data_IF_798466665042
#
_entry.id   IF_798466665042
#
_cell.length_a   1.000
_cell.length_b   1.000
_cell.length_c   1.000
_cell.angle_alpha   90.00
_cell.angle_beta   90.00
_cell.angle_gamma   90.00
#
_symmetry.space_group_name_H-M   'P 1'
#
loop_
_entity.id
_entity.type
_entity.pdbx_description
1 polymer ?
#
# COMPACT_ATOMS: atom_id res chain seq x y z
N UNK A 1 4.21 4.10 3.82
CA UNK A 1 3.09 3.81 4.96
C UNK A 1 1.69 3.99 4.43
N UNK A 2 0.74 4.22 5.05
CA UNK A 2 -0.52 4.72 5.23
C UNK A 2 -1.03 5.19 6.14
N UNK A 3 -1.21 7.27 6.62
CA UNK A 3 -1.62 7.73 7.43
C UNK A 3 -2.76 8.56 6.75
N UNK A 4 -2.87 8.68 5.40
CA UNK A 4 -4.27 9.43 5.12
C UNK A 4 -4.78 8.95 3.89
N UNK A 5 -6.10 9.86 3.57
CA UNK A 5 -6.32 9.62 2.60
C UNK A 5 -5.93 10.07 1.02
N UNK A 6 -4.76 10.99 1.68
CA UNK A 6 -4.26 11.64 0.27
C UNK A 6 -3.38 10.66 -0.42
N UNK A 7 -2.50 9.67 -0.07
CA UNK A 7 -1.70 8.77 -0.54
C UNK A 7 -2.23 8.20 -1.65
N UNK A 8 -3.72 7.64 -1.86
CA UNK A 8 -4.62 7.28 -2.61
C UNK A 8 -5.23 7.73 -4.07
N UNK A 9 -4.88 9.25 -3.89
CA UNK A 9 -4.84 10.04 -4.59
C UNK A 9 -3.80 10.35 -5.26
N UNK A 10 -2.55 11.10 -4.74
CA UNK A 10 -1.63 11.51 -4.78
C UNK A 10 -0.53 10.61 -5.56
N UNK A 11 -0.67 9.18 -5.09
CA UNK A 11 0.53 8.27 -5.64
C UNK A 11 0.17 8.00 -7.08
N UNK A 12 -0.88 8.30 -7.36
CA UNK A 12 -1.51 8.01 -8.85
C UNK A 12 -1.12 9.27 -9.94
N UNK A 13 -0.63 9.89 -9.30
CA UNK A 13 -0.01 11.17 -10.11
C UNK A 13 1.54 10.83 -10.38
N UNK A 14 1.90 9.95 -8.97
CA UNK A 14 3.76 10.36 -9.44
C UNK A 14 4.03 8.82 -9.51
N UNK A 15 3.15 7.75 -10.09
CA UNK A 15 3.14 6.27 -10.61
C UNK A 15 2.43 6.19 -11.37
N UNK A 16 3.01 5.39 -12.53
CA UNK A 16 2.01 5.39 -13.82
C UNK A 16 0.62 4.67 -13.76
N UNK A 17 -0.22 4.93 -13.73
CA UNK A 17 -1.47 4.12 -13.68
C UNK A 17 -1.83 3.03 -12.55
N UNK A 18 -1.04 3.23 -11.39
CA UNK A 18 -0.75 2.08 -10.32
C UNK A 18 -2.29 1.49 -10.07
N UNK A 19 -2.19 0.12 -9.93
CA UNK A 19 -3.08 -0.71 -9.42
C UNK A 19 -2.97 -0.42 -7.60
N UNK A 20 -4.20 -0.41 -6.72
CA UNK A 20 -4.22 -0.60 -5.63
C UNK A 20 -4.96 -1.64 -5.09
N UNK A 21 -4.43 -2.49 -4.02
CA UNK A 21 -4.95 -3.82 -3.07
C UNK A 21 -6.30 -2.91 -2.09
N UNK A 22 -6.87 -2.70 -1.84
CA UNK A 22 -8.01 -2.40 -1.39
C UNK A 22 -8.60 -3.28 -0.53
N UNK A 23 -9.20 -3.12 0.39
CA UNK A 23 -10.41 -3.61 1.00
C UNK A 23 -11.84 -3.81 0.27
N UNK A 24 -12.41 -4.96 0.45
CA UNK A 24 -13.86 -5.54 0.02
C UNK A 24 -14.66 -4.01 0.65
N UNK A 25 -14.27 -3.81 1.65
CA UNK A 25 -15.73 -2.96 2.79
C UNK A 25 -15.68 -1.16 1.69
N UNK A 26 -14.25 -0.92 1.38
CA UNK A 26 -14.63 0.19 0.54
C UNK A 26 -15.75 0.18 -0.74
N UNK A 27 -15.85 -0.58 -1.00
CA UNK A 27 -16.86 -1.22 -2.10
C UNK A 27 -18.23 -0.31 -1.82
N UNK A 28 -18.80 -0.17 -0.69
CA UNK A 28 -19.75 0.70 0.31
C UNK A 28 -19.90 1.97 -0.21
N UNK A 29 -19.14 2.76 -0.56
CA UNK A 29 -18.91 4.07 -0.79
C UNK A 29 -19.47 4.41 -2.71
N UNK A 30 -20.29 4.37 -2.95
CA UNK A 30 -21.10 4.77 -3.85
C UNK A 30 -19.84 5.35 -5.43
N UNK A 31 -19.47 6.44 -5.19
CA UNK A 31 -18.55 7.49 -6.16
C UNK A 31 -17.31 6.67 -5.92
N UNK A 32 -16.50 6.58 -4.45
CA UNK A 32 -15.43 5.95 -4.39
C UNK A 32 -15.22 4.51 -5.40
N UNK A 33 -16.21 3.63 -5.64
CA UNK A 33 -16.55 2.62 -5.95
C UNK A 33 -16.12 2.38 -7.38
N UNK A 34 -16.73 3.63 -8.05
CA UNK A 34 -17.04 4.11 -9.76
C UNK A 34 -15.49 4.16 -9.86
N UNK A 35 -14.83 4.61 -9.27
CA UNK A 35 -13.42 5.65 -9.33
C UNK A 35 -12.36 4.46 -9.15
N UNK A 36 -12.65 3.58 -8.03
CA UNK A 36 -11.86 2.53 -8.27
C UNK A 36 -11.59 1.80 -9.05
N UNK A 37 -12.89 1.10 -9.41
CA UNK A 37 -13.49 0.47 -10.61
C UNK A 37 -12.21 0.70 -12.02
N UNK A 38 -12.72 2.00 -12.14
CA UNK A 38 -12.04 2.69 -13.43
C UNK A 38 -10.16 2.51 -13.72
N UNK A 39 -10.01 2.89 -12.08
CA UNK A 39 -8.64 2.93 -12.66
C UNK A 39 -7.94 1.04 -12.18
N UNK A 40 -9.31 0.01 -12.37
CA UNK A 40 -8.44 -1.34 -12.13
C UNK A 40 -7.92 -1.71 -10.93
N UNK A 41 -8.68 -1.60 -9.61
CA UNK A 41 -8.00 -1.59 -8.33
C UNK A 41 -8.32 -2.55 -8.12
N UNK A 42 -7.52 -3.67 -7.33
CA UNK A 42 -7.78 -4.74 -7.09
C UNK A 42 -8.66 -5.03 -5.24
N UNK A 43 -9.27 -6.02 -5.16
CA UNK A 43 -9.99 -6.03 -3.43
C UNK A 43 -9.80 -7.41 -2.84
N UNK A 44 -9.20 -7.19 -2.04
CA UNK A 44 -9.19 -8.60 -1.22
C UNK A 44 -9.55 -8.48 -0.26
N UNK A 45 -10.84 -9.61 0.23
CA UNK A 45 -11.68 -9.77 1.45
C UNK A 45 -10.70 -10.71 2.33
N UNK A 46 -10.59 -9.94 3.28
CA UNK A 46 -9.31 -10.49 4.78
C UNK A 46 -10.00 -11.18 5.64
N UNK A 47 -11.48 -11.17 5.74
CA UNK A 47 -11.70 -11.94 6.40
C UNK A 47 -12.51 -13.52 6.57
N UNK A 48 -11.68 -13.78 4.79
CA UNK A 48 -12.03 -14.96 4.89
C UNK A 48 -11.03 -15.89 4.11
N UNK A 49 -10.92 -16.79 5.03
CA UNK A 49 -9.41 -17.61 3.63
C UNK A 49 -10.72 -18.54 2.71
N UNK A 50 -11.41 -18.35 1.81
CA UNK A 50 -12.05 -18.41 0.75
C UNK A 50 -11.49 -18.36 -0.85
N UNK A 51 -12.17 -19.27 -1.65
CA UNK A 51 -12.07 -19.56 -2.81
C UNK A 51 -11.67 -18.17 -3.90
N UNK A 52 -12.74 -16.98 -2.98
CA UNK A 52 -12.42 -15.33 -3.92
C UNK A 52 -10.39 -15.54 -3.71
N UNK A 53 -10.52 -15.84 -2.29
CA UNK A 53 -8.33 -15.24 -2.27
C UNK A 53 -7.47 -15.96 -3.61
N UNK A 54 -7.83 -17.24 -3.71
CA UNK A 54 -7.14 -17.98 -4.85
C UNK A 54 -7.13 -17.12 -6.40
N UNK A 55 -8.37 -16.07 -6.80
CA UNK A 55 -8.75 -16.28 -7.63
C UNK A 55 -7.38 -13.80 -7.83
N UNK A 56 -7.65 -14.14 -6.73
CA UNK A 56 -6.71 -12.65 -5.70
C UNK A 56 -5.45 -12.84 -6.63
N UNK A 57 -5.06 -13.59 -6.10
CA UNK A 57 -3.48 -14.08 -6.98
C UNK A 57 -3.62 -14.32 -7.96
N UNK A 58 -4.42 -14.78 -8.86
CA UNK A 58 -4.53 -15.00 -10.40
C UNK A 58 -4.44 -14.13 -10.72
N UNK A 59 -5.18 -12.98 -10.41
CA UNK A 59 -5.92 -11.91 -10.69
C UNK A 59 -4.37 -10.68 -10.78
N UNK A 60 -3.83 -10.58 -9.82
CA UNK A 60 -2.70 -9.63 -9.91
C UNK A 60 -1.25 -10.06 -10.93
N UNK A 61 -1.23 -11.42 -10.99
CA UNK A 61 0.04 -12.42 -11.73
C UNK A 61 -1.11 -12.10 -13.20
N UNK A 62 -2.19 -11.47 -13.63
CA UNK A 62 -2.88 -11.06 -14.98
C UNK A 62 -2.02 -9.93 -15.16
N UNK A 63 -2.16 -8.92 -14.33
CA UNK A 63 -1.93 -7.45 -14.10
C UNK A 63 -0.95 -7.51 -14.57
N UNK A 64 -0.04 -8.18 -14.00
CA UNK A 64 1.73 -7.89 -14.02
C UNK A 64 2.16 -8.45 -15.21
N UNK A 65 1.74 -9.78 -15.82
CA UNK A 65 1.71 -10.35 -17.31
C UNK A 65 1.62 -9.31 -18.48
N UNK A 66 0.48 -8.50 -18.32
CA UNK A 66 0.31 -8.00 -19.38
C UNK A 66 0.13 -6.54 -19.78
N UNK A 67 1.13 -6.37 -18.15
CA UNK A 67 0.82 -4.53 -18.36
C UNK A 67 2.00 -3.89 -17.21
N UNK A 68 2.95 -2.81 -17.46
CA UNK A 68 4.00 -2.49 -16.35
C UNK A 68 3.14 -1.78 -15.49
N UNK A 69 2.26 -2.10 -14.93
CA UNK A 69 1.58 -0.73 -13.97
C UNK A 69 1.79 -1.34 -13.15
N UNK A 70 2.46 -0.35 -11.64
CA UNK A 70 2.94 -0.59 -10.51
C UNK A 70 1.65 -1.26 -9.33
N UNK A 71 2.06 -2.07 -8.25
CA UNK A 71 0.95 -2.10 -8.09
C UNK A 71 1.24 -1.57 -6.37
N UNK A 72 0.31 -1.27 -5.97
CA UNK A 72 0.36 -0.63 -4.45
C UNK A 72 -0.52 -1.34 -3.61
N UNK A 73 0.11 -1.20 -2.72
CA UNK A 73 -0.34 -2.05 -1.22
C UNK A 73 0.50 -1.33 0.08
N UNK A 74 -0.86 -1.00 0.87
CA UNK A 74 -0.44 -0.47 2.32
C UNK A 74 -0.36 -1.26 3.44
N UNK A 75 0.93 -1.82 3.63
CA UNK A 75 1.36 -2.81 4.41
C UNK A 75 0.72 -3.27 6.33
N UNK A 76 0.29 -1.76 6.43
CA UNK A 76 -0.37 -1.67 7.90
C UNK A 76 -2.00 -2.06 7.97
N UNK A 77 -2.23 -1.89 6.80
CA UNK A 77 -3.72 -2.36 5.85
C UNK A 77 -4.64 -2.02 6.50
N UNK A 78 -4.44 -0.32 7.00
CA UNK A 78 -5.38 0.47 7.70
C UNK A 78 -4.29 1.92 7.95
N UNK A 79 -5.30 2.84 7.91
CA UNK A 79 -4.43 4.34 8.40
C UNK A 79 -4.50 4.43 9.94
N UNK A 80 -2.95 4.68 9.90
CA UNK A 80 -2.28 4.63 11.29
C UNK A 80 -2.07 6.06 11.95
N UNK A 81 -1.81 6.85 13.01
CA UNK A 81 -1.42 7.92 13.52
C UNK A 81 0.25 8.20 12.94
N UNK A 82 0.68 9.60 12.85
CA UNK A 82 1.93 9.33 12.31
C UNK A 82 3.14 8.45 13.46
N UNK A 83 3.02 8.61 14.64
CA UNK A 83 3.84 8.07 15.70
C UNK A 83 3.52 6.77 16.03
N UNK A 84 2.65 5.69 15.41
CA UNK A 84 2.26 5.03 15.06
C UNK A 84 2.95 3.81 14.43
N UNK A 85 3.59 2.81 15.41
CA UNK A 85 4.60 1.99 14.48
C UNK A 85 3.88 0.07 14.48
N UNK A 86 2.78 0.37 13.77
CA UNK A 86 1.93 -1.44 14.25
C UNK A 86 3.18 -2.07 13.61
N UNK A 87 3.12 -2.93 13.48
CA UNK A 87 3.32 -4.46 12.74
C UNK A 87 2.44 -4.64 11.69
N UNK A 88 3.42 -4.92 10.69
CA UNK A 88 2.98 -4.89 9.02
C UNK A 88 1.96 -5.75 8.69
N UNK A 89 0.92 -6.33 8.16
CA UNK A 89 0.39 -7.33 8.11
C UNK A 89 0.51 -8.64 7.08
N UNK A 90 0.79 -9.65 7.30
CA UNK A 90 1.34 -10.54 6.00
C UNK A 90 0.80 -11.13 4.56
N UNK A 91 0.01 -9.86 4.41
CA UNK A 91 -0.39 -10.01 3.39
C UNK A 91 0.18 -9.29 2.34
N UNK A 92 0.98 -8.38 2.53
CA UNK A 92 2.44 -7.60 2.02
C UNK A 92 3.52 -9.05 1.26
N UNK A 93 4.05 -9.61 2.43
CA UNK A 93 5.19 -10.78 2.22
C UNK A 93 4.20 -11.89 1.51
N UNK A 94 3.07 -12.13 1.36
CA UNK A 94 2.78 -13.18 1.03
C UNK A 94 2.77 -12.85 -0.86
N UNK A 95 1.98 -11.68 -1.10
CA UNK A 95 1.87 -11.28 -2.40
C UNK A 95 3.17 -11.18 -3.10
N UNK A 96 4.38 -10.61 -2.05
CA UNK A 96 6.38 -10.33 -2.44
C UNK A 96 6.40 -12.10 -3.14
N UNK A 97 5.92 -12.98 -2.28
CA UNK A 97 6.39 -14.29 -2.11
C UNK A 97 5.95 -15.43 -3.48
N UNK A 98 4.20 -15.07 -3.73
CA UNK A 98 3.98 -15.52 -5.00
C UNK A 98 4.28 -14.79 -5.92
N UNK A 99 4.53 -13.57 -6.16
CA UNK A 99 4.91 -13.24 -7.05
C UNK A 99 6.19 -12.79 -8.04
N UNK A 100 7.11 -13.28 -6.85
CA UNK A 100 8.92 -12.84 -7.07
C UNK A 100 9.01 -11.72 -7.47
N UNK A 101 8.40 -10.39 -7.72
CA UNK A 101 8.80 -9.45 -7.92
C UNK A 101 9.45 -8.70 -6.56
N UNK A 102 10.41 -7.37 -7.37
CA UNK A 102 10.96 -6.28 -6.53
C UNK A 102 9.79 -5.69 -5.89
N UNK A 103 9.66 -4.98 -4.45
CA UNK A 103 9.56 -4.31 -3.56
C UNK A 103 9.94 -2.97 -3.86
N UNK A 104 8.87 -2.12 -4.42
CA UNK A 104 10.12 -0.25 -3.93
C UNK A 104 8.76 0.28 -2.77
N UNK A 105 9.89 0.05 -1.27
CA UNK A 105 9.13 0.87 0.27
C UNK A 105 9.18 2.23 0.07
N UNK A 106 8.32 3.08 0.30
CA UNK A 106 7.94 3.90 -0.17
C UNK A 106 7.30 4.17 1.43
N UNK A 107 8.05 5.59 2.33
CA UNK A 107 8.17 6.26 2.93
C UNK A 107 7.22 7.94 3.09
N UNK A 108 5.79 7.63 3.90
CA UNK A 108 5.02 8.74 3.36
C UNK A 108 4.86 9.84 4.67
N UNK A 109 4.81 10.99 5.10
CA UNK A 109 4.42 11.39 6.28
C UNK A 109 3.15 12.62 6.24
N UNK A 110 2.42 11.94 5.14
CA UNK A 110 1.13 12.42 5.26
C UNK A 110 0.22 12.74 6.21
N UNK A 111 0.38 12.32 7.49
CA UNK A 111 -0.78 11.82 8.38
C UNK A 111 -0.48 13.24 9.18
N UNK A 112 1.05 13.83 9.33
CA UNK A 112 0.83 15.17 9.92
C UNK A 112 0.60 16.10 8.71
N UNK A 113 -0.07 16.61 8.13
CA UNK A 113 -0.81 17.55 7.25
C UNK A 113 -1.87 17.36 7.11
N UNK A 114 -2.57 15.90 6.67
CA UNK A 114 -3.89 15.53 6.28
C UNK A 114 -3.67 14.19 7.35
N UNK A 115 -3.98 14.55 8.52
CA UNK A 115 -4.40 13.08 9.75
C UNK A 115 -5.71 12.26 8.90
N UNK A 116 -6.19 11.31 9.72
CA UNK A 116 -7.43 10.03 9.63
C UNK A 116 -8.23 11.27 10.44
N UNK A 117 -7.76 11.78 11.31
CA UNK A 117 -8.97 12.56 12.24
C UNK A 117 -8.51 13.99 12.92
N UNK A 118 -9.05 14.80 12.80
CA UNK A 118 -8.60 16.21 12.83
C UNK A 118 -8.59 16.98 11.82
N UNK A 119 -7.80 18.44 12.03
CA UNK A 119 -7.87 19.40 11.54
C UNK A 119 -6.48 18.91 10.08
N UNK A 120 -6.60 19.08 9.19
CA UNK A 120 -5.10 19.91 8.60
C UNK A 120 -4.36 20.71 8.77
N UNK A 121 -2.96 20.39 8.54
CA UNK A 121 -1.97 21.46 8.84
C UNK A 121 -1.60 21.94 7.62
N UNK A 122 -1.85 23.16 7.08
CA UNK A 122 -1.44 23.73 6.17
C UNK A 122 0.39 24.27 5.92
N UNK A 123 0.92 24.12 7.18
CA UNK A 123 2.08 24.80 7.50
C UNK A 123 3.13 23.65 7.53
N UNK A 124 2.46 22.31 7.16
CA UNK A 124 3.68 21.47 7.06
C UNK A 124 3.43 20.68 6.03
N UNK A 125 4.56 20.63 5.39
CA UNK A 125 5.51 19.75 4.12
C UNK A 125 4.74 18.23 4.53
N UNK A 126 4.36 17.36 3.31
CA UNK A 126 4.07 16.00 2.78
C UNK A 126 5.13 16.02 2.34
N UNK A 127 6.12 14.91 2.49
CA UNK A 127 7.58 14.06 1.67
C UNK A 127 7.12 12.35 1.55
N UNK A 128 7.47 12.00 0.42
CA UNK A 128 7.28 11.05 0.15
C UNK A 128 8.74 10.48 -0.85
N UNK A 129 9.09 9.28 0.58
CA UNK A 129 10.43 9.07 0.29
C UNK A 129 10.08 7.91 -0.82
N UNK A 130 11.13 7.46 -2.09
CA UNK A 130 11.41 6.62 -2.78
C UNK A 130 12.39 5.67 -2.15
N UNK A 131 12.44 4.60 -1.59
CA UNK A 131 13.63 3.73 -0.55
C UNK A 131 14.30 3.14 -1.67
N UNK A 132 15.58 2.55 -1.58
CA UNK A 132 15.90 1.21 -2.65
C UNK A 132 15.32 0.28 -2.60
N UNK A 133 15.03 -0.15 -3.64
CA UNK A 133 14.20 -1.98 -4.24
C UNK A 133 14.98 -2.65 -3.23
N UNK A 134 14.07 -3.47 -2.69
CA UNK A 134 13.85 -4.73 -2.07
C UNK A 134 13.91 -5.89 -3.46
N UNK A 135 15.09 -6.76 -3.40
CA UNK A 135 15.03 -7.67 -4.28
C UNK A 135 14.05 -9.29 -3.79
N UNK A 136 13.46 -9.79 -5.00
CA UNK A 136 12.63 -10.45 -4.63
C UNK A 136 13.46 -12.48 -4.17
N UNK A 137 14.75 -12.05 -3.70
CA UNK A 137 15.73 -13.05 -2.95
C UNK A 137 15.32 -13.21 -1.58
N UNK A 138 14.51 -12.67 -0.64
CA UNK A 138 14.15 -13.07 0.93
C UNK A 138 12.95 -14.09 0.92
N UNK A 139 13.01 -15.07 2.04
CA UNK A 139 12.14 -15.37 2.36
C UNK A 139 10.65 -14.17 3.17
N UNK A 140 9.70 -14.76 2.90
CA UNK A 140 8.32 -13.73 3.75
C UNK A 140 8.71 -12.74 4.87
N UNK A 141 8.91 -13.96 5.39
CA UNK A 141 9.42 -13.34 7.25
C UNK A 141 10.50 -12.43 7.24
N UNK A 142 11.65 -12.66 6.62
CA UNK A 142 12.98 -11.74 6.41
C UNK A 142 12.16 -10.61 5.33
N UNK A 143 11.82 -10.31 4.52
CA UNK A 143 11.50 -9.53 3.33
C UNK A 143 10.49 -8.47 4.46
N UNK A 144 8.90 -8.64 5.65
CA UNK A 144 9.02 -8.42 6.15
C UNK A 144 9.44 -7.35 7.17
N UNK A 145 10.19 -8.22 7.48
CA UNK A 145 10.84 -7.69 8.63
C UNK A 145 12.04 -6.21 7.93
N UNK A 146 12.33 -6.63 7.06
CA UNK A 146 13.52 -5.63 5.87
C UNK A 146 12.06 -4.39 5.69
N UNK A 147 11.30 -4.72 5.17
CA UNK A 147 10.73 -3.49 4.71
C UNK A 147 10.20 -2.69 5.41
N UNK A 148 9.32 -3.45 7.38
CA UNK A 148 8.87 -3.02 8.18
C UNK A 148 10.37 -1.66 8.72
N UNK A 149 11.46 -2.44 8.73
CA UNK A 149 12.44 -1.64 9.84
C UNK A 149 12.52 -0.27 8.61
N UNK A 150 13.00 -0.45 7.22
CA UNK A 150 13.02 0.27 6.07
C UNK A 150 12.07 1.55 6.24
N UNK A 151 10.63 0.98 6.36
CA UNK A 151 9.71 2.19 6.06
C UNK A 151 10.03 2.97 7.40
N UNK A 152 9.86 2.37 8.34
CA UNK A 152 9.62 3.02 10.13
C UNK A 152 10.95 3.78 10.17
N UNK A 153 12.32 3.16 9.67
CA UNK A 153 13.76 4.47 10.02
C UNK A 153 13.45 5.54 8.85
N UNK A 154 12.57 5.62 8.00
CA UNK A 154 12.69 6.63 6.96
C UNK A 154 12.05 7.69 7.57
N UNK A 155 10.67 6.91 8.26
CA UNK A 155 9.70 7.70 8.73
C UNK A 155 10.07 8.57 9.84
N UNK A 156 11.35 8.40 10.58
CA UNK A 156 12.01 8.88 11.70
C UNK A 156 12.31 10.12 11.29
N UNK A 157 13.13 9.99 10.51
CA UNK A 157 13.75 11.06 9.14
C UNK A 157 13.13 12.15 8.68
N UNK A 158 11.84 11.81 8.59
CA UNK A 158 10.66 12.78 7.92
C UNK A 158 9.33 13.36 9.23
N UNK A 159 9.70 13.39 9.80
CA UNK A 159 9.11 13.80 11.45
C UNK A 159 9.75 15.43 11.86
#
# INVERSE_FOLDING_TARGET
SHQSMFETFFLQTIFNSPVFILKKELLMIPIFVWYLKKIGSIYINRNKVSKENINFFEDISKIIANTDRPIIIFPQGTRVLPHEQPPFKKGASRIYEELKIKCQPVAINSGYVWPKKGKKDINKTITISILEPIKPDYSKEEFLGILEKTIYSELKLLN
#
